data_IF_052869937356
#
_entry.id   IF_052869937356
#
_cell.length_a   1.000
_cell.length_b   1.000
_cell.length_c   1.000
_cell.angle_alpha   90.00
_cell.angle_beta   90.00
_cell.angle_gamma   90.00
#
_symmetry.space_group_name_H-M   'P 1'
#
loop_
_entity.id
_entity.type
_entity.pdbx_description
1 polymer ?
#
# COMPACT_ATOMS: atom_id res chain seq x y z
N UNK A 1 -11.48 34.54 -2.84
CA UNK A 1 -10.16 33.54 -2.67
C UNK A 1 -10.36 32.14 -2.14
N UNK A 2 -10.67 30.97 -3.03
CA UNK A 2 -11.59 30.05 -3.07
C UNK A 2 -11.43 29.03 -4.31
N UNK A 3 -11.00 29.69 -5.29
CA UNK A 3 -10.72 28.67 -6.39
C UNK A 3 -8.98 27.72 -6.61
N UNK A 4 -7.91 28.08 -6.45
CA UNK A 4 -6.74 27.73 -5.62
C UNK A 4 -7.06 26.31 -5.12
N UNK A 5 -7.65 26.34 -3.82
CA UNK A 5 -7.70 24.74 -2.84
C UNK A 5 -8.12 23.86 -3.88
N UNK A 6 -9.56 24.07 -4.89
CA UNK A 6 -9.98 22.76 -5.17
C UNK A 6 -9.23 22.34 -6.58
N UNK A 7 -8.15 22.95 -7.29
CA UNK A 7 -7.59 22.35 -8.24
C UNK A 7 -6.24 22.09 -8.04
N UNK A 8 -5.53 22.54 -7.16
CA UNK A 8 -4.56 21.79 -6.51
C UNK A 8 -5.34 20.36 -5.67
N UNK A 9 -5.89 20.26 -4.89
CA UNK A 9 -6.82 19.10 -4.51
C UNK A 9 -6.93 17.89 -5.56
N UNK A 10 -7.53 18.58 -6.61
CA UNK A 10 -7.74 17.58 -7.80
C UNK A 10 -6.44 16.88 -8.53
N UNK A 11 -5.03 18.16 -8.44
CA UNK A 11 -4.30 17.62 -9.43
C UNK A 11 -3.41 16.47 -8.53
N UNK A 12 -3.30 16.81 -7.42
CA UNK A 12 -3.19 15.67 -6.35
C UNK A 12 -3.21 14.39 -6.38
N UNK A 13 -5.08 14.28 -6.26
CA UNK A 13 -6.04 13.37 -6.45
C UNK A 13 -5.14 12.65 -7.59
N UNK A 14 -5.72 13.50 -9.06
CA UNK A 14 -5.03 12.71 -10.34
C UNK A 14 -3.56 12.18 -10.44
N UNK A 15 -2.84 12.82 -9.24
CA UNK A 15 -1.62 12.06 -9.36
C UNK A 15 -1.07 11.17 -8.39
N UNK A 16 -1.92 10.68 -7.86
CA UNK A 16 -1.96 9.68 -6.78
C UNK A 16 -2.74 8.59 -7.57
N UNK A 17 -4.04 8.77 -8.24
CA UNK A 17 -4.55 7.80 -9.22
C UNK A 17 -3.42 7.53 -10.44
N UNK A 18 -2.66 8.19 -10.91
CA UNK A 18 -1.57 8.37 -11.97
C UNK A 18 -0.49 7.20 -11.58
N UNK A 19 -0.31 7.53 -10.31
CA UNK A 19 1.01 6.54 -9.63
C UNK A 19 0.61 4.85 -9.23
N UNK A 20 -0.53 4.92 -8.98
CA UNK A 20 -1.18 3.69 -9.21
C UNK A 20 -2.08 2.64 -10.22
N UNK A 21 -1.67 3.77 -11.36
CA UNK A 21 -2.00 2.86 -12.81
C UNK A 21 -1.09 1.65 -13.26
N UNK A 22 0.00 1.55 -12.40
CA UNK A 22 0.91 0.93 -12.96
C UNK A 22 1.00 -0.46 -12.39
N UNK A 23 0.50 -0.41 -10.93
CA UNK A 23 0.08 -1.23 -9.87
C UNK A 23 -1.08 -2.12 -10.44
N UNK A 24 -2.56 -1.25 -10.42
CA UNK A 24 -3.73 -1.52 -11.45
C UNK A 24 -3.62 -2.57 -12.65
N UNK A 25 -2.86 -1.77 -13.43
CA UNK A 25 -2.41 -3.08 -14.93
C UNK A 25 -2.16 -3.72 -14.62
N UNK A 26 -0.81 -4.32 -13.43
CA UNK A 26 -0.12 -5.35 -13.30
C UNK A 26 -0.90 -6.39 -12.48
N UNK A 27 -1.56 -5.73 -11.28
CA UNK A 27 -2.92 -6.71 -10.85
C UNK A 27 -3.51 -7.01 -11.76
N UNK A 28 -4.22 -6.72 -12.77
CA UNK A 28 -5.13 -7.08 -13.58
C UNK A 28 -4.82 -7.91 -14.79
N UNK A 29 -3.59 -7.86 -15.03
CA UNK A 29 -2.28 -8.84 -15.59
C UNK A 29 -2.30 -9.96 -15.33
N UNK A 30 -1.85 -10.01 -13.61
CA UNK A 30 -2.18 -11.26 -12.82
C UNK A 30 -3.30 -11.80 -12.61
N UNK A 31 -4.21 -11.21 -12.37
CA UNK A 31 -5.39 -12.11 -12.36
C UNK A 31 -6.07 -12.40 -13.71
N UNK A 32 -5.61 -12.24 -14.94
CA UNK A 32 -6.39 -12.65 -16.31
C UNK A 32 -7.70 -11.39 -16.79
N UNK A 33 -7.47 -10.25 -15.83
CA UNK A 33 -8.72 -9.03 -16.31
C UNK A 33 -8.61 -8.56 -17.31
N UNK A 34 -9.45 -8.60 -18.41
CA UNK A 34 -9.44 -7.80 -19.22
C UNK A 34 -10.15 -6.19 -18.67
N UNK A 35 -10.43 -5.20 -19.55
CA UNK A 35 -10.76 -4.25 -19.55
C UNK A 35 -12.13 -4.51 -20.10
N UNK A 36 -12.80 -5.30 -21.02
CA UNK A 36 -13.71 -5.72 -21.60
C UNK A 36 -14.71 -6.29 -20.54
N UNK A 37 -13.90 -7.05 -19.38
CA UNK A 37 -14.57 -7.52 -18.50
C UNK A 37 -14.62 -6.61 -17.24
N UNK A 38 -14.16 -5.37 -16.98
CA UNK A 38 -13.98 -4.30 -15.80
C UNK A 38 -15.90 -3.70 -16.26
N UNK A 39 -16.08 -3.73 -17.45
CA UNK A 39 -17.43 -2.54 -18.26
C UNK A 39 -18.21 -3.83 -17.89
N UNK A 40 -18.09 -5.56 -18.46
CA UNK A 40 -18.87 -6.38 -17.97
C UNK A 40 -19.43 -6.50 -16.38
N UNK A 41 -18.65 -6.11 -15.57
CA UNK A 41 -18.66 -6.12 -14.54
C UNK A 41 -19.42 -4.71 -13.85
N UNK A 42 -19.39 -4.03 -14.37
CA UNK A 42 -20.17 -2.60 -13.88
C UNK A 42 -18.90 -1.98 -13.06
N UNK A 43 -17.39 -2.19 -13.08
CA UNK A 43 -16.63 -1.91 -12.92
C UNK A 43 -16.20 0.06 -12.92
N UNK A 44 -16.21 -0.35 -14.50
CA UNK A 44 -16.07 0.55 -15.55
C UNK A 44 -17.29 0.95 -16.86
N UNK A 45 -17.57 2.42 -16.94
CA UNK A 45 -18.43 2.92 -17.35
C UNK A 45 -18.35 2.45 -18.98
N UNK A 46 -19.72 1.02 -19.51
CA UNK A 46 -19.30 0.82 -21.06
C UNK A 46 -18.27 1.57 -22.20
N UNK A 47 -19.01 3.00 -21.90
CA UNK A 47 -18.35 3.60 -22.93
C UNK A 47 -16.82 4.68 -22.37
N UNK A 48 -16.38 3.95 -21.08
CA UNK A 48 -15.08 4.48 -20.93
C UNK A 48 -13.92 3.24 -21.10
N UNK A 49 -14.45 2.29 -21.20
CA UNK A 49 -13.99 0.63 -22.08
C UNK A 49 -12.64 1.33 -22.64
N UNK A 50 -12.91 2.11 -24.14
CA UNK A 50 -11.80 2.51 -24.94
C UNK A 50 -11.12 3.48 -23.96
N UNK A 51 -9.68 3.27 -24.30
CA UNK A 51 -8.59 4.22 -23.46
C UNK A 51 -8.37 4.36 -21.97
N UNK A 52 -8.74 3.30 -21.74
CA UNK A 52 -8.79 3.19 -20.52
C UNK A 52 -8.00 3.09 -19.52
N UNK A 53 -6.34 2.17 -20.28
CA UNK A 53 -5.28 3.00 -19.50
C UNK A 53 -4.54 3.75 -19.01
N UNK A 54 -5.38 4.93 -20.97
CA UNK A 54 -4.63 6.17 -20.94
C UNK A 54 -5.17 7.19 -20.06
N UNK A 55 -6.29 6.85 -19.91
CA UNK A 55 -7.50 7.60 -18.56
C UNK A 55 -6.97 7.17 -17.20
N UNK A 56 -6.38 5.97 -16.91
CA UNK A 56 -6.17 5.60 -16.04
C UNK A 56 -4.50 6.23 -15.30
N UNK A 57 -3.58 6.19 -16.47
CA UNK A 57 -2.26 6.90 -16.40
C UNK A 57 -2.52 8.35 -15.84
N UNK A 58 -3.26 9.00 -16.82
CA UNK A 58 -3.52 10.31 -16.76
C UNK A 58 -4.49 10.99 -15.52
N UNK A 59 -5.12 9.60 -14.38
CA UNK A 59 -5.78 10.13 -13.54
C UNK A 59 -7.29 10.77 -13.48
N UNK A 60 -7.36 10.94 -14.79
CA UNK A 60 -9.02 11.06 -15.55
C UNK A 60 -9.84 9.76 -15.18
N UNK A 61 -9.97 8.49 -14.18
CA UNK A 61 -10.75 7.72 -13.62
C UNK A 61 -11.35 8.48 -12.77
N UNK A 62 -13.23 8.24 -12.56
CA UNK A 62 -13.67 8.51 -11.39
C UNK A 62 -13.22 7.94 -10.27
N UNK A 63 -13.21 8.67 -8.86
CA UNK A 63 -12.90 7.70 -7.65
C UNK A 63 -13.98 6.66 -7.29
N UNK A 64 -14.90 7.00 -7.80
CA UNK A 64 -16.19 5.42 -7.77
C UNK A 64 -15.53 4.61 -8.24
N UNK A 65 -15.16 5.05 -10.07
CA UNK A 65 -14.39 3.40 -10.37
C UNK A 65 -12.82 3.10 -9.87
N UNK A 66 -12.30 4.16 -9.19
CA UNK A 66 -11.43 3.49 -9.01
C UNK A 66 -11.30 3.10 -7.50
N UNK A 67 -12.47 3.15 -6.84
CA UNK A 67 -12.61 2.23 -5.35
C UNK A 67 -12.94 1.15 -5.98
N UNK A 68 -14.30 1.04 -6.71
CA UNK A 68 -14.69 -0.34 -7.21
C UNK A 68 -13.36 -1.29 -7.95
N UNK A 69 -12.39 -0.75 -8.55
CA UNK A 69 -11.21 -1.54 -9.50
C UNK A 69 -10.78 -1.60 -7.94
N UNK A 70 -10.10 -1.10 -7.16
CA UNK A 70 -9.35 -1.47 -5.79
C UNK A 70 -9.88 -2.56 -5.22
N UNK A 71 -10.97 -2.60 -4.72
CA UNK A 71 -11.90 -3.34 -3.99
C UNK A 71 -11.82 -4.97 -4.55
N UNK A 72 -12.70 -4.73 -5.91
CA UNK A 72 -12.14 -6.31 -6.91
C UNK A 72 -10.89 -6.40 -7.38
N UNK A 73 -9.64 -5.54 -7.45
CA UNK A 73 -8.16 -6.44 -7.64
C UNK A 73 -7.83 -6.52 -6.06
N UNK A 74 -8.63 -6.33 -5.02
CA UNK A 74 -8.13 -6.67 -3.81
C UNK A 74 -7.08 -5.84 -3.54
N UNK A 75 -6.31 -4.60 -3.68
CA UNK A 75 -5.59 -3.81 -3.50
C UNK A 75 -5.51 -3.04 -2.08
N UNK A 76 -4.80 -3.45 -1.25
CA UNK A 76 -4.70 -2.81 -0.28
C UNK A 76 -4.36 -1.76 0.05
N UNK A 77 -4.94 -0.67 0.04
CA UNK A 77 -3.65 0.61 -0.21
C UNK A 77 -3.01 1.14 1.01
N UNK A 78 -2.44 0.54 1.54
CA UNK A 78 -1.11 0.92 2.46
C UNK A 78 -0.12 0.31 1.77
N UNK A 79 0.02 -0.96 1.48
CA UNK A 79 0.70 -1.42 1.08
C UNK A 79 0.80 -0.94 -1.21
N UNK A 80 -0.43 -0.29 -1.32
CA UNK A 80 0.11 0.64 -2.42
C UNK A 80 0.38 1.70 -2.48
N UNK A 81 -0.03 2.58 -1.70
CA UNK A 81 1.35 3.64 -0.68
C UNK A 81 2.45 3.17 -0.69
N UNK A 82 2.93 2.31 0.04
CA UNK A 82 4.13 1.79 0.31
C UNK A 82 4.98 1.72 -1.41
N UNK A 83 4.67 1.19 -1.89
CA UNK A 83 4.75 0.74 -3.08
C UNK A 83 5.24 1.62 -3.95
N UNK A 84 4.43 2.79 -4.33
CA UNK A 84 4.53 3.64 -5.20
C UNK A 84 5.06 4.92 -4.64
N UNK A 85 5.14 5.20 -3.31
CA UNK A 85 5.48 6.51 -2.55
C UNK A 85 7.03 6.39 -2.10
N UNK A 86 6.79 5.39 -1.36
CA UNK A 86 8.27 4.63 -0.60
C UNK A 86 9.28 3.85 -0.79
N UNK A 87 8.86 2.87 -1.94
CA UNK A 87 9.53 2.07 -2.47
C UNK A 87 9.89 2.52 -3.72
N UNK A 88 8.90 3.75 -4.14
CA UNK A 88 8.90 4.03 -5.99
C UNK A 88 8.93 2.74 -6.50
N UNK A 89 8.53 1.79 -6.91
CA UNK A 89 8.42 0.66 -7.33
C UNK A 89 7.43 -0.37 -7.31
N UNK A 90 6.38 -0.45 -8.34
CA UNK A 90 4.87 -1.25 -8.52
C UNK A 90 5.46 -2.61 -8.21
N UNK A 91 6.93 -3.28 -8.66
CA UNK A 91 6.86 -4.76 -8.24
C UNK A 91 7.02 -4.92 -6.55
N UNK A 92 7.67 -4.07 -5.87
CA UNK A 92 8.18 -3.83 -4.14
C UNK A 92 6.71 -4.52 -3.40
N UNK A 93 5.17 -4.19 -4.46
CA UNK A 93 4.03 -4.93 -3.45
C UNK A 93 3.56 -5.82 -3.29
N UNK A 94 4.28 -6.35 -3.81
CA UNK A 94 4.33 -8.49 -3.60
C UNK A 94 5.42 -8.51 -2.88
N UNK A 95 6.24 -7.64 -3.09
CA UNK A 95 7.07 -7.66 -1.60
C UNK A 95 6.91 -8.03 -0.20
N UNK A 96 7.70 -9.82 0.48
CA UNK A 96 7.48 -9.65 2.37
C UNK A 96 7.49 -8.29 2.71
N UNK A 97 9.18 -7.40 2.38
CA UNK A 97 9.39 -6.31 3.11
C UNK A 97 8.03 -5.13 3.14
N UNK A 98 7.46 -4.91 1.75
CA UNK A 98 6.31 -3.91 1.69
C UNK A 98 4.72 -4.25 2.17
N UNK A 99 4.88 -5.73 2.81
CA UNK A 99 3.42 -6.15 3.30
C UNK A 99 3.91 -6.55 4.82
N UNK A 100 5.03 -6.41 5.40
CA UNK A 100 5.50 -6.41 6.86
C UNK A 100 5.39 -4.91 7.11
N UNK A 101 5.35 -3.84 5.70
CA UNK A 101 5.72 -2.27 6.28
C UNK A 101 4.57 -1.99 6.23
N UNK A 102 3.57 -2.31 5.67
CA UNK A 102 2.00 -2.63 6.04
C UNK A 102 1.31 -2.59 6.78
N UNK A 103 1.86 -3.91 7.45
CA UNK A 103 1.12 -4.08 9.11
C UNK A 103 1.81 -3.60 9.91
N UNK A 104 2.59 -3.47 10.26
CA UNK A 104 3.56 -2.48 10.91
C UNK A 104 2.70 -1.14 10.78
N UNK A 105 2.73 -0.37 10.31
CA UNK A 105 1.67 0.90 9.90
C UNK A 105 0.52 0.64 10.41
N UNK A 106 -0.50 -0.30 9.66
CA UNK A 106 -1.87 -0.62 10.08
C UNK A 106 -1.71 -0.76 11.63
N UNK A 107 -0.97 -1.98 12.41
CA UNK A 107 -0.96 -1.86 13.88
C UNK A 107 -0.19 -0.64 14.43
N UNK A 108 0.15 0.24 14.10
CA UNK A 108 0.86 1.58 14.48
C UNK A 108 -0.82 2.60 14.57
N UNK A 109 -1.18 3.09 13.39
CA UNK A 109 -2.22 3.39 13.32
C UNK A 109 -3.48 3.14 14.38
N UNK A 110 -3.99 1.30 14.35
CA UNK A 110 -4.79 1.32 15.58
C UNK A 110 -4.29 1.46 16.76
N UNK A 111 -3.21 0.80 17.51
CA UNK A 111 -2.42 1.47 18.74
C UNK A 111 -2.22 2.98 19.26
N UNK A 112 -1.92 3.78 18.29
CA UNK A 112 -1.52 5.01 18.71
C UNK A 112 -2.66 5.78 19.23
N UNK A 113 -3.73 5.83 18.71
CA UNK A 113 -5.05 6.32 19.98
C UNK A 113 -5.43 5.75 20.95
N UNK A 114 -5.17 4.79 21.31
CA UNK A 114 -5.39 4.10 22.73
C UNK A 114 -3.96 4.90 23.74
N UNK A 115 -2.92 5.14 23.02
CA UNK A 115 -1.90 5.54 23.51
C UNK A 115 -2.14 7.17 23.81
N UNK A 116 -2.68 7.52 23.23
CA UNK A 116 -2.45 9.10 23.21
C UNK A 116 -3.80 8.98 24.04
N UNK A 117 -4.94 8.68 24.18
CA UNK A 117 -5.90 8.81 25.27
C UNK A 117 -5.35 8.55 26.59
N UNK A 118 -4.35 7.76 26.50
CA UNK A 118 -3.85 7.21 27.99
C UNK A 118 -3.02 8.87 28.13
N UNK A 119 -2.90 9.61 27.32
CA UNK A 119 -1.78 10.62 27.93
C UNK A 119 -2.67 11.74 27.99
N UNK A 120 -2.31 12.42 29.71
CA UNK A 120 -3.29 13.45 30.16
C UNK A 120 -3.18 15.26 29.06
N UNK A 121 -3.17 15.48 28.07
CA UNK A 121 -2.70 16.43 26.61
C UNK A 121 -2.41 16.57 25.74
N UNK A 122 -2.91 17.38 24.94
CA UNK A 122 -2.45 17.55 23.53
C UNK A 122 -1.54 16.89 23.04
N UNK A 123 -1.82 16.17 22.05
CA UNK A 123 -0.76 15.07 20.96
C UNK A 123 -0.32 15.77 19.91
N UNK A 124 0.99 16.55 20.15
CA UNK A 124 1.64 16.82 19.30
C UNK A 124 2.79 15.85 17.81
N UNK A 125 2.22 16.37 17.05
CA UNK A 125 3.16 15.50 16.05
C UNK A 125 4.61 14.94 16.19
N UNK A 126 5.41 13.65 16.50
CA UNK A 126 6.57 13.69 16.67
C UNK A 126 7.70 14.52 15.70
N UNK A 127 8.90 14.79 15.92
CA UNK A 127 9.52 15.27 15.25
C UNK A 127 10.20 13.86 14.14
N UNK A 128 10.35 14.37 12.83
CA UNK A 128 10.93 13.32 11.70
C UNK A 128 11.92 12.57 12.39
N UNK A 129 12.87 13.12 13.10
CA UNK A 129 14.18 12.55 13.25
C UNK A 129 14.08 11.01 14.09
N UNK A 130 13.12 11.11 14.87
CA UNK A 130 12.43 10.62 16.19
C UNK A 130 11.32 9.45 15.15
N UNK A 131 10.80 9.75 14.14
CA UNK A 131 10.07 8.75 13.55
C UNK A 131 11.01 7.84 12.97
N UNK A 132 12.83 8.19 12.29
CA UNK A 132 13.23 7.60 11.69
C UNK A 132 14.15 6.56 12.72
N UNK A 133 14.07 7.20 13.89
CA UNK A 133 14.66 6.34 15.18
C UNK A 133 13.46 4.89 15.54
N UNK A 134 12.26 5.17 15.60
CA UNK A 134 11.36 4.14 15.68
C UNK A 134 11.20 3.59 14.82
N UNK A 135 11.53 3.76 13.76
CA UNK A 135 11.84 2.81 12.08
C UNK A 135 13.14 2.15 12.52
N UNK A 136 14.15 2.54 12.36
CA UNK A 136 15.31 1.56 12.36
C UNK A 136 15.26 0.54 13.62
N UNK A 137 14.79 1.10 14.54
CA UNK A 137 14.39 0.18 16.05
C UNK A 137 13.77 -0.95 15.86
N UNK A 138 12.21 -0.86 15.05
CA UNK A 138 11.09 -1.79 14.51
C UNK A 138 11.63 -2.37 13.77
N UNK A 139 12.23 -2.23 12.51
CA UNK A 139 12.68 -2.49 11.83
C UNK A 139 14.05 -3.42 11.56
N UNK A 140 15.15 -3.43 12.90
CA UNK A 140 16.12 -4.28 13.41
C UNK A 140 15.36 -5.38 14.13
N UNK A 141 14.03 -5.35 15.45
CA UNK A 141 13.85 -6.34 15.93
C UNK A 141 12.91 -7.25 14.51
N UNK A 142 11.88 -6.98 13.41
CA UNK A 142 11.58 -7.28 12.78
C UNK A 142 12.92 -8.34 12.01
N UNK A 143 14.01 -7.91 11.62
CA UNK A 143 15.20 -8.89 10.75
C UNK A 143 15.58 -9.49 11.68
N UNK A 144 16.02 -9.31 12.94
CA UNK A 144 16.11 -10.45 13.87
C UNK A 144 14.89 -11.37 14.14
N UNK A 145 13.96 -10.96 14.24
CA UNK A 145 12.42 -12.33 14.31
C UNK A 145 13.28 -13.01 13.24
N UNK A 146 13.80 -12.18 12.22
CA UNK A 146 13.43 -13.87 10.83
C UNK A 146 14.57 -14.16 10.93
N UNK A 147 15.64 -14.07 11.39
CA UNK A 147 17.29 -14.24 11.86
C UNK A 147 16.46 -15.82 12.71
N UNK A 148 15.97 -15.66 13.82
CA UNK A 148 16.28 -16.61 14.86
C UNK A 148 14.93 -17.73 14.57
N UNK A 149 13.89 -16.77 13.47
CA UNK A 149 13.06 -18.28 12.81
C UNK A 149 14.07 -19.18 11.97
N UNK A 150 14.99 -18.82 11.00
CA UNK A 150 16.08 -19.35 10.37
C UNK A 150 16.85 -20.04 10.59
N UNK A 151 17.38 -19.54 12.24
CA UNK A 151 18.29 -20.45 12.50
C UNK A 151 17.58 -21.88 13.45
N UNK A 152 16.48 -21.76 13.88
CA UNK A 152 15.76 -22.81 14.19
C UNK A 152 15.32 -23.87 13.29
N UNK A 153 14.79 -23.22 11.86
CA UNK A 153 14.59 -24.17 10.43
C UNK A 153 15.50 -24.48 10.24
N UNK A 154 16.66 -24.53 10.30
CA UNK A 154 17.90 -24.80 9.70
C UNK A 154 18.80 -25.74 10.80
N UNK A 155 18.72 -25.23 11.83
CA UNK A 155 19.26 -25.94 13.12
C UNK A 155 19.10 -26.85 14.00
N UNK A 156 17.35 -27.29 13.88
CA UNK A 156 17.08 -28.52 14.86
C UNK A 156 16.22 -29.54 13.69
N UNK A 157 16.23 -29.64 12.87
CA UNK A 157 15.59 -30.41 12.05
C UNK A 157 16.75 -31.86 11.83
N UNK A 158 18.11 -31.61 11.78
CA UNK A 158 19.75 -32.81 11.27
C UNK A 158 19.65 -33.46 12.48
N UNK A 159 19.96 -32.64 14.01
CA UNK A 159 20.94 -32.96 15.17
C UNK A 159 19.98 -34.56 15.53
N UNK A 160 18.63 -34.21 15.50
CA UNK A 160 17.81 -35.60 16.38
C UNK A 160 17.62 -37.25 15.20
N UNK A 161 18.39 -36.93 14.40
CA UNK A 161 17.87 -38.34 13.56
C UNK A 161 19.17 -39.20 13.55
N UNK A 162 20.10 -38.77 14.07
CA UNK A 162 21.59 -39.66 14.42
C UNK A 162 22.11 -39.44 15.66
N UNK A 163 21.49 -39.13 16.69
CA UNK A 163 22.36 -39.33 17.52
C UNK A 163 22.20 -40.44 19.05
#
# INVERSE_FOLDING_TARGET
>A
MGLASNEDHQADIARTLGLYAVLIREQMRRQGLSVKRLGQEGLIRKNHQNGFYARLEAGKISLEEFQKLNERLQIDPIRAALAMVCFENADSYDDPCCRTSAQVAMAMANHLPEEIAACDGEFEGIREQLCVTIARRTSSAIANHHRLIESKLNGDGFAHAYG
#
